data_IF_331953502949
#
_entry.id   IF_331953502949
#
_cell.length_a   1.000
_cell.length_b   1.000
_cell.length_c   1.000
_cell.angle_alpha   90.00
_cell.angle_beta   90.00
_cell.angle_gamma   90.00
#
_symmetry.space_group_name_H-M   'P 1'
#
loop_
_entity.id
_entity.type
_entity.pdbx_description
1 polymer ?
#
# COMPACT_ATOMS: atom_id res chain seq x y z
N UNK A 1 -0.64 -3.04 -28.19
CA UNK A 1 0.52 -4.06 -26.87
C UNK A 1 -0.22 -4.40 -26.20
N UNK A 2 -0.06 -6.11 -26.10
CA UNK A 2 -0.98 -6.75 -25.24
C UNK A 2 -0.58 -6.53 -23.64
N UNK A 3 -1.93 -7.02 -22.87
CA UNK A 3 -1.53 -6.63 -21.23
C UNK A 3 -1.76 -7.60 -20.65
N UNK A 4 -1.15 -7.97 -18.98
CA UNK A 4 -2.01 -8.40 -18.64
C UNK A 4 -2.66 -7.88 -17.31
N UNK A 5 -3.31 -8.09 -16.40
CA UNK A 5 -3.81 -7.80 -15.15
C UNK A 5 -3.70 -8.66 -14.26
N UNK A 6 -2.81 -9.03 -13.21
CA UNK A 6 -2.18 -9.65 -12.58
C UNK A 6 -2.82 -9.61 -11.20
N UNK A 7 -3.13 -10.59 -10.69
CA UNK A 7 -4.20 -10.70 -9.20
C UNK A 7 -4.20 -11.92 -8.62
N UNK A 8 -3.33 -11.64 -7.03
CA UNK A 8 -3.50 -12.91 -6.11
C UNK A 8 -5.03 -13.40 -5.93
N UNK A 9 -5.20 -15.21 -6.12
CA UNK A 9 -6.53 -15.83 -6.57
C UNK A 9 -6.77 -16.33 -5.13
N UNK A 10 -5.24 -16.87 -4.41
CA UNK A 10 -5.72 -17.09 -3.16
C UNK A 10 -5.94 -15.72 -2.11
N UNK A 11 -6.12 -14.70 -2.36
CA UNK A 11 -6.84 -13.34 -1.40
C UNK A 11 -8.10 -13.59 -1.08
N UNK A 12 -8.47 -14.18 -0.07
CA UNK A 12 -10.20 -14.39 0.43
C UNK A 12 -11.32 -13.18 0.55
N UNK A 13 -10.49 -12.12 -0.08
CA UNK A 13 -11.26 -10.50 -0.45
C UNK A 13 -11.74 -10.80 -1.41
N UNK A 14 -12.90 -11.24 -1.57
CA UNK A 14 -14.42 -11.04 -2.69
C UNK A 14 -13.92 -9.73 -3.51
N UNK A 15 -13.92 -8.25 -2.51
CA UNK A 15 -13.50 -7.20 -3.24
C UNK A 15 -12.51 -6.68 -4.22
N UNK A 16 -11.40 -7.95 -3.94
CA UNK A 16 -10.50 -7.11 -4.94
C UNK A 16 -10.84 -7.61 -6.33
N UNK A 17 -11.32 -8.96 -6.25
CA UNK A 17 -11.64 -9.98 -7.20
C UNK A 17 -12.76 -9.27 -8.17
N UNK A 18 -13.46 -8.38 -7.62
CA UNK A 18 -14.70 -7.67 -7.92
C UNK A 18 -13.70 -6.63 -8.94
N UNK A 19 -12.88 -5.30 -7.97
CA UNK A 19 -11.78 -5.05 -8.71
C UNK A 19 -11.46 -4.90 -9.65
N UNK A 20 -10.46 -5.87 -9.90
CA UNK A 20 -9.80 -6.56 -10.99
C UNK A 20 -10.39 -6.87 -12.19
N UNK A 21 -11.65 -7.45 -11.79
CA UNK A 21 -12.89 -8.02 -13.14
C UNK A 21 -13.57 -6.72 -13.82
N UNK A 22 -13.48 -6.04 -12.80
CA UNK A 22 -14.48 -3.91 -13.24
C UNK A 22 -13.36 -3.69 -13.87
N UNK A 23 -11.96 -3.13 -13.72
CA UNK A 23 -10.86 -2.53 -14.37
C UNK A 23 -11.00 -3.78 -15.31
N UNK A 24 -10.58 -5.03 -16.14
CA UNK A 24 -10.57 -5.39 -17.05
C UNK A 24 -11.80 -5.54 -17.37
N UNK A 25 -13.10 -5.40 -17.39
CA UNK A 25 -14.39 -4.60 -18.49
C UNK A 25 -13.86 -3.41 -18.74
N UNK A 26 -13.54 -2.36 -18.02
CA UNK A 26 -13.57 -1.28 -18.63
C UNK A 26 -12.50 -1.00 -19.98
N UNK A 27 -11.17 -1.74 -19.36
CA UNK A 27 -10.46 -1.83 -20.62
C UNK A 27 -10.69 -2.49 -21.66
N UNK A 28 -11.44 -3.51 -21.77
CA UNK A 28 -12.16 -4.56 -22.51
C UNK A 28 -13.10 -3.30 -23.74
N UNK A 29 -13.60 -3.05 -22.71
CA UNK A 29 -14.95 -1.47 -23.50
C UNK A 29 -14.13 -0.96 -24.02
N UNK A 30 -12.50 -0.48 -23.83
CA UNK A 30 -11.81 0.39 -24.38
C UNK A 30 -10.98 -0.08 -25.80
N UNK A 31 -12.03 -1.49 -25.36
CA UNK A 31 -11.20 -2.30 -26.91
C UNK A 31 -9.62 -2.33 -26.45
N UNK A 32 -9.08 -2.10 -25.34
CA UNK A 32 -7.77 -3.08 -25.00
C UNK A 32 -7.65 -4.45 -25.60
N UNK A 33 -6.12 -5.12 -25.52
CA UNK A 33 -5.92 -6.35 -25.47
C UNK A 33 -5.15 -6.57 -24.77
N UNK A 34 -5.86 -6.91 -23.50
CA UNK A 34 -5.59 -7.52 -22.43
C UNK A 34 -6.53 -8.70 -21.64
N UNK A 35 -5.80 -9.01 -21.06
CA UNK A 35 -6.03 -10.31 -19.92
C UNK A 35 -5.80 -10.49 -18.63
N UNK A 36 -7.35 -11.00 -18.14
CA UNK A 36 -6.76 -11.58 -16.46
C UNK A 36 -6.14 -12.75 -16.16
N UNK A 37 -4.92 -12.88 -15.55
CA UNK A 37 -4.19 -13.76 -15.34
C UNK A 37 -4.15 -13.50 -13.54
N UNK A 38 -3.85 -15.21 -12.93
CA UNK A 38 -4.10 -15.24 -11.06
C UNK A 38 -2.99 -15.38 -11.76
N UNK A 39 -1.73 -14.99 -9.99
CA UNK A 39 -0.86 -15.52 -9.66
C UNK A 39 -0.27 -16.89 -9.79
N UNK A 40 -1.39 -17.84 -9.57
CA UNK A 40 -1.27 -18.95 -9.23
C UNK A 40 -1.09 -20.00 -10.81
N UNK A 41 -1.53 -19.00 -11.98
CA UNK A 41 -1.42 -19.67 -13.33
C UNK A 41 -0.20 -19.31 -13.52
N UNK A 42 0.91 -18.52 -13.29
CA UNK A 42 2.42 -17.69 -13.71
C UNK A 42 3.64 -18.73 -13.02
N UNK A 43 4.11 -19.68 -13.64
CA UNK A 43 5.67 -20.07 -13.22
C UNK A 43 6.55 -19.14 -13.20
N UNK A 44 7.25 -18.07 -12.95
CA UNK A 44 8.69 -17.49 -12.72
C UNK A 44 9.78 -18.72 -13.09
N UNK A 45 10.90 -18.94 -13.83
CA UNK A 45 12.09 -19.44 -13.14
C UNK A 45 13.12 -18.66 -14.12
N UNK A 46 14.35 -19.23 -13.82
CA UNK A 46 15.35 -19.21 -14.62
C UNK A 46 15.98 -20.41 -15.38
N UNK A 47 16.00 -20.41 -17.01
CA UNK A 47 16.32 -21.51 -17.23
C UNK A 47 17.92 -21.89 -17.37
N UNK A 48 18.52 -22.97 -18.07
CA UNK A 48 19.73 -23.18 -18.05
C UNK A 48 20.51 -22.25 -18.03
N UNK A 49 20.65 -21.46 -19.03
CA UNK A 49 20.91 -20.24 -19.80
C UNK A 49 21.02 -18.76 -18.81
N UNK A 50 20.53 -19.11 -17.18
CA UNK A 50 20.52 -17.93 -16.88
C UNK A 50 19.35 -17.06 -17.19
N UNK A 51 18.36 -17.06 -18.05
CA UNK A 51 17.54 -16.09 -18.67
C UNK A 51 16.20 -16.58 -18.18
N UNK A 52 15.73 -15.40 -17.37
CA UNK A 52 14.17 -15.64 -16.82
C UNK A 52 13.26 -15.98 -18.19
N UNK A 53 12.49 -16.79 -17.31
CA UNK A 53 11.27 -17.32 -18.36
C UNK A 53 9.89 -17.36 -17.03
N UNK A 54 9.02 -17.24 -17.99
CA UNK A 54 7.56 -17.45 -17.27
C UNK A 54 6.57 -18.82 -18.20
N UNK A 55 6.32 -19.87 -17.32
CA UNK A 55 5.19 -20.24 -18.24
C UNK A 55 3.88 -20.15 -17.52
N UNK A 56 3.43 -19.70 -18.02
CA UNK A 56 1.56 -19.39 -18.36
C UNK A 56 0.98 -19.73 -19.74
N UNK A 57 -0.22 -20.34 -19.94
CA UNK A 57 -1.13 -20.74 -21.33
C UNK A 57 -1.46 -19.77 -21.94
N UNK A 58 -0.95 -18.25 -21.48
CA UNK A 58 -1.33 -17.26 -22.29
C UNK A 58 -0.21 -16.67 -22.85
N UNK A 59 -0.12 -16.31 -24.18
CA UNK A 59 0.96 -15.21 -24.63
C UNK A 59 1.29 -14.14 -23.86
N UNK A 60 2.90 -14.08 -23.59
CA UNK A 60 3.30 -12.62 -22.59
C UNK A 60 3.02 -11.78 -22.59
N UNK A 61 2.62 -10.81 -22.34
CA UNK A 61 2.49 -9.60 -22.13
C UNK A 61 3.31 -9.08 -22.77
N UNK A 62 3.23 -7.05 -22.76
CA UNK A 62 3.83 -5.84 -23.35
C UNK A 62 4.50 -5.52 -21.88
N UNK A 63 3.16 -5.57 -21.41
CA UNK A 63 3.25 -4.71 -19.90
C UNK A 63 2.23 -5.74 -18.65
N UNK A 64 2.22 -5.15 -17.78
CA UNK A 64 1.53 -6.03 -16.60
C UNK A 64 0.81 -4.99 -15.64
N UNK A 65 -0.20 -4.84 -15.36
CA UNK A 65 -1.17 -3.78 -14.29
C UNK A 65 -1.01 -4.70 -13.16
N UNK A 66 0.06 -4.54 -12.25
CA UNK A 66 0.16 -5.39 -11.13
C UNK A 66 -0.64 -5.45 -9.85
N UNK A 67 -1.66 -6.01 -9.90
CA UNK A 67 -2.53 -6.34 -8.78
C UNK A 67 -2.22 -7.20 -7.67
N UNK A 68 -1.06 -7.35 -7.15
CA UNK A 68 -0.76 -8.29 -6.42
C UNK A 68 0.70 -7.60 -5.50
N UNK A 69 0.66 -8.34 -4.58
CA UNK A 69 2.09 -8.01 -3.80
C UNK A 69 3.45 -9.32 -3.85
N UNK A 70 3.13 -9.89 -4.57
CA UNK A 70 4.37 -11.04 -4.78
C UNK A 70 5.33 -10.12 -5.39
N UNK A 71 6.05 -9.68 -4.82
CA UNK A 71 7.33 -8.62 -5.52
C UNK A 71 8.29 -9.75 -6.15
N UNK A 72 8.14 -10.83 -5.83
CA UNK A 72 9.11 -11.32 -6.62
C UNK A 72 9.05 -11.95 -8.19
N UNK A 73 7.79 -12.02 -8.21
CA UNK A 73 6.84 -12.33 -9.68
C UNK A 73 6.78 -10.79 -10.40
N UNK A 74 7.04 -9.32 -9.40
CA UNK A 74 6.90 -8.36 -10.46
C UNK A 74 8.11 -8.15 -10.90
N UNK A 75 8.76 -8.40 -9.32
CA UNK A 75 10.43 -8.24 -10.12
C UNK A 75 10.65 -9.10 -11.30
N UNK A 76 10.47 -10.52 -11.72
CA UNK A 76 10.48 -11.51 -12.41
C UNK A 76 10.02 -10.81 -13.79
N UNK A 77 8.84 -9.96 -14.37
CA UNK A 77 8.32 -9.34 -15.30
C UNK A 77 9.24 -8.26 -15.30
N UNK A 78 9.99 -7.63 -14.73
CA UNK A 78 10.61 -6.17 -14.90
C UNK A 78 12.30 -6.90 -15.75
N UNK A 79 12.90 -8.18 -15.01
CA UNK A 79 13.90 -8.67 -15.81
C UNK A 79 13.98 -9.26 -17.09
N UNK A 80 12.06 -9.81 -17.47
CA UNK A 80 12.39 -9.63 -18.34
C UNK A 80 12.06 -9.21 -19.52
N UNK A 81 12.17 -7.65 -19.13
CA UNK A 81 12.20 -6.24 -19.66
C UNK A 81 10.29 -5.81 -19.91
N UNK A 82 9.66 -6.62 -19.34
CA UNK A 82 8.38 -6.65 -19.29
C UNK A 82 7.43 -5.38 -18.19
N UNK A 83 7.33 -4.04 -18.49
CA UNK A 83 6.65 -2.77 -17.78
C UNK A 83 5.33 -3.19 -16.94
N UNK A 84 5.56 -3.30 -15.47
CA UNK A 84 4.97 -3.63 -14.73
C UNK A 84 4.37 -2.34 -13.83
N UNK A 85 3.13 -1.74 -13.85
CA UNK A 85 2.29 -1.16 -12.83
C UNK A 85 1.80 -1.62 -11.77
N UNK A 86 2.34 -1.26 -10.63
CA UNK A 86 3.50 -0.40 -9.90
C UNK A 86 4.32 -1.73 -9.82
N UNK A 87 5.44 -0.61 -10.16
CA UNK A 87 7.15 -1.64 -9.84
C UNK A 87 7.31 -2.71 -9.29
N UNK A 88 8.27 -3.42 -8.88
CA UNK A 88 8.23 -4.29 -7.72
C UNK A 88 9.08 -3.56 -6.54
N UNK A 89 9.77 -2.58 -7.00
CA UNK A 89 10.92 -1.95 -6.28
C UNK A 89 9.85 -1.23 -5.63
N UNK A 90 8.44 -0.14 -5.79
CA UNK A 90 7.52 0.42 -5.28
C UNK A 90 6.53 -0.50 -4.43
N UNK A 91 6.23 -1.63 -4.72
CA UNK A 91 5.29 -2.69 -4.17
C UNK A 91 5.91 -3.03 -2.92
N UNK A 92 7.53 -3.24 -2.80
CA UNK A 92 8.49 -3.19 -1.86
C UNK A 92 8.12 -2.81 -0.93
N UNK A 93 8.78 -1.80 -1.11
CA UNK A 93 8.45 -0.78 -0.10
C UNK A 93 7.30 0.00 0.38
N UNK A 94 6.20 0.09 -0.54
CA UNK A 94 4.91 0.31 0.59
C UNK A 94 4.27 -0.88 1.29
N UNK A 95 5.01 -2.12 0.63
CA UNK A 95 3.94 -3.39 1.68
C UNK A 95 5.01 -3.31 3.02
N UNK A 96 6.70 -2.69 3.26
CA UNK A 96 7.05 -2.78 4.50
C UNK A 96 6.93 -1.57 5.07
N UNK A 97 6.10 -1.83 6.10
CA UNK A 97 6.08 -0.33 7.09
C UNK A 97 7.24 0.38 6.99
N UNK A 98 8.22 -0.49 7.90
CA UNK A 98 9.17 -0.10 8.34
C UNK A 98 10.40 0.98 7.05
N UNK A 99 9.77 -0.08 5.84
CA UNK A 99 11.17 0.74 4.88
C UNK A 99 10.50 2.11 4.46
N UNK A 100 9.07 1.96 4.23
CA UNK A 100 8.45 2.53 3.78
C UNK A 100 8.49 4.33 4.93
N UNK A 101 8.47 4.05 5.91
CA UNK A 101 8.43 4.92 6.70
C UNK A 101 10.42 5.76 6.88
N UNK A 102 11.49 4.98 6.47
CA UNK A 102 12.24 5.00 6.41
C UNK A 102 13.02 5.98 5.28
N UNK A 103 12.12 5.61 3.76
CA UNK A 103 12.41 6.20 2.71
C UNK A 103 11.14 7.94 2.48
N UNK A 104 9.97 7.60 3.52
CA UNK A 104 9.55 9.04 3.15
C UNK A 104 10.10 10.47 4.31
N UNK A 105 10.62 9.88 5.47
CA UNK A 105 11.14 10.48 6.43
C UNK A 105 12.47 11.19 6.21
N UNK A 106 13.14 9.94 4.91
CA UNK A 106 14.48 10.79 4.54
C UNK A 106 14.32 11.71 3.80
N UNK A 107 13.26 11.52 2.71
CA UNK A 107 13.10 13.04 1.87
C UNK A 107 12.24 14.14 2.76
N UNK A 108 11.96 14.27 3.79
CA UNK A 108 11.46 14.91 4.76
C UNK A 108 10.01 14.80 4.70
N UNK A 109 9.19 13.99 4.63
CA UNK A 109 8.13 13.41 4.69
C UNK A 109 7.82 13.14 6.24
N UNK A 110 6.71 14.47 6.85
CA UNK A 110 6.22 13.70 8.12
C UNK A 110 5.24 12.43 8.28
N UNK A 111 5.91 11.67 9.14
CA UNK A 111 5.67 10.43 9.17
C UNK A 111 5.28 10.70 10.86
N UNK A 112 4.75 9.29 11.56
CA UNK A 112 4.53 8.86 12.77
C UNK A 112 5.94 8.68 13.26
N UNK A 113 6.43 9.49 14.90
CA UNK A 113 7.84 8.66 14.53
C UNK A 113 7.69 7.26 14.80
N UNK A 114 9.05 6.37 14.71
CA UNK A 114 9.00 5.43 14.40
C UNK A 114 10.02 4.45 14.39
N UNK A 115 9.64 3.90 15.49
CA UNK A 115 10.61 2.45 16.18
C UNK A 115 10.53 1.70 15.18
N UNK A 116 11.65 0.89 14.78
CA UNK A 116 12.02 -0.17 14.14
C UNK A 116 12.18 -1.32 15.29
N UNK A 117 11.67 -2.56 14.83
CA UNK A 117 11.75 -3.86 15.62
C UNK A 117 13.66 -4.34 14.96
N UNK A 118 14.32 -4.37 16.14
CA UNK A 118 15.57 -5.42 15.47
C UNK A 118 14.90 -6.44 14.39
N UNK A 119 15.92 -7.33 14.02
CA UNK A 119 16.02 -8.63 13.56
C UNK A 119 15.78 -9.57 14.44
N UNK A 120 14.35 -10.55 14.66
CA UNK A 120 14.59 -11.20 15.88
C UNK A 120 15.06 -12.63 15.32
N UNK A 121 15.78 -13.73 15.62
CA UNK A 121 15.91 -15.21 15.04
C UNK A 121 15.59 -16.12 16.28
N UNK A 122 14.92 -15.67 17.86
CA UNK A 122 14.52 -16.66 18.39
C UNK A 122 13.24 -15.72 19.41
N UNK A 123 12.14 -16.68 19.37
CA UNK A 123 11.12 -15.93 20.68
C UNK A 123 11.74 -15.90 22.04
N UNK A 124 12.99 -16.20 22.34
CA UNK A 124 13.32 -16.19 23.63
C UNK A 124 14.64 -14.83 23.94
N UNK A 125 14.34 -14.10 22.80
CA UNK A 125 15.00 -13.01 22.60
C UNK A 125 14.48 -11.73 23.35
N UNK A 126 14.64 -11.32 24.85
CA UNK A 126 14.67 -10.76 25.12
C UNK A 126 14.81 -9.08 25.03
N UNK A 127 13.09 -8.65 24.68
CA UNK A 127 12.96 -7.59 24.33
C UNK A 127 12.61 -6.02 24.90
N UNK A 128 12.67 -6.27 26.57
CA UNK A 128 12.44 -5.52 27.57
C UNK A 128 13.12 -4.32 27.57
N UNK A 129 14.36 -4.43 27.21
CA UNK A 129 15.06 -3.08 27.11
C UNK A 129 14.24 -1.86 25.97
N UNK A 130 14.63 -3.12 24.93
CA UNK A 130 13.59 -2.45 23.63
C UNK A 130 12.27 -1.44 23.95
N UNK A 131 11.62 -2.43 24.62
CA UNK A 131 10.51 -1.83 24.92
C UNK A 131 10.56 -0.35 25.65
N UNK A 132 11.35 -0.71 26.91
CA UNK A 132 11.40 0.28 27.82
C UNK A 132 11.90 1.88 26.76
N UNK A 133 12.74 1.71 25.85
CA UNK A 133 13.18 2.86 25.02
C UNK A 133 12.04 3.41 24.02
N UNK A 134 11.34 2.34 23.71
CA UNK A 134 10.30 2.69 23.45
C UNK A 134 8.82 3.61 24.01
N UNK A 135 9.32 3.01 24.68
CA UNK A 135 7.76 4.32 25.82
C UNK A 135 8.51 5.47 26.14
N UNK A 136 10.05 5.97 26.42
CA UNK A 136 10.81 6.74 26.68
C UNK A 136 10.71 8.03 25.53
N UNK A 137 10.51 7.17 24.11
CA UNK A 137 10.65 8.00 23.00
C UNK A 137 9.30 8.55 22.79
N UNK A 138 8.54 7.34 23.05
CA UNK A 138 7.24 7.69 22.22
C UNK A 138 5.89 7.88 23.57
N UNK A 139 6.19 7.76 24.70
CA UNK A 139 5.09 7.83 25.63
C UNK A 139 4.56 6.43 26.17
N UNK A 140 3.70 6.37 26.89
CA UNK A 140 2.97 5.07 27.43
C UNK A 140 1.52 4.88 26.18
N UNK A 141 1.21 5.37 25.64
CA UNK A 141 -0.20 5.32 25.13
C UNK A 141 0.86 5.57 23.06
N UNK A 142 0.81 4.53 22.66
CA UNK A 142 1.47 4.30 21.39
C UNK A 142 1.02 3.09 20.32
N UNK A 143 1.39 3.14 19.55
CA UNK A 143 0.76 2.14 18.37
C UNK A 143 1.91 1.31 17.84
N UNK A 144 1.57 0.06 18.08
CA UNK A 144 2.61 -1.52 17.58
C UNK A 144 1.82 -1.96 16.14
N UNK A 145 2.35 -1.93 15.29
CA UNK A 145 1.90 -2.85 13.61
C UNK A 145 2.82 -3.72 13.86
N UNK A 146 2.70 -4.56 12.84
CA UNK A 146 3.23 -5.55 12.16
C UNK A 146 4.15 -4.77 10.34
N UNK A 147 5.07 -5.37 10.70
CA UNK A 147 5.51 -4.62 9.42
C UNK A 147 5.04 -4.71 7.80
N UNK A 148 4.78 -6.35 7.92
CA UNK A 148 3.74 -6.84 6.85
C UNK A 148 2.23 -6.84 7.43
N UNK A 149 1.26 -6.68 5.91
CA UNK A 149 -0.12 -6.61 6.45
C UNK A 149 -1.09 -5.59 5.70
N UNK A 150 -2.64 -6.12 5.96
CA UNK A 150 -2.97 -5.28 5.43
C UNK A 150 -4.71 -4.56 6.22
N UNK A 151 -5.86 -4.07 5.91
CA UNK A 151 -6.97 -3.96 6.79
C UNK A 151 -6.96 -3.60 7.91
N UNK A 152 -5.59 -3.19 8.59
CA UNK A 152 -6.24 -2.70 10.44
C UNK A 152 -5.76 -4.11 10.93
N UNK A 153 -5.99 -5.02 10.46
CA UNK A 153 -5.96 -6.58 11.40
C UNK A 153 -4.49 -6.74 12.13
N UNK A 154 -3.70 -5.91 11.75
CA UNK A 154 -2.53 -5.99 12.77
C UNK A 154 -1.77 -4.73 13.47
N UNK A 155 -2.74 -3.81 13.88
CA UNK A 155 -2.52 -2.16 14.12
C UNK A 155 -3.37 -2.20 15.72
N UNK A 156 -2.36 -2.48 16.79
CA UNK A 156 -2.77 -2.54 17.94
C UNK A 156 -2.36 -1.24 18.34
N UNK A 157 -3.62 -0.46 19.38
CA UNK A 157 -3.37 0.26 20.63
C UNK A 157 -2.36 -0.06 21.86
N UNK A 158 -1.74 0.89 22.13
CA UNK A 158 -0.92 -0.49 23.56
C UNK A 158 -0.75 0.54 24.40
N UNK A 159 -1.05 0.71 25.77
CA UNK A 159 -0.88 1.60 26.57
C UNK A 159 -0.33 0.62 27.97
N UNK A 160 0.76 1.37 27.94
CA UNK A 160 2.20 1.26 29.14
C UNK A 160 3.21 -0.02 28.56
N UNK A 161 3.87 0.01 29.44
CA UNK A 161 5.44 -1.42 29.24
C UNK A 161 4.81 -2.46 29.21
N UNK A 162 4.21 -2.84 30.16
CA UNK A 162 3.88 -4.56 30.42
C UNK A 162 2.53 -5.05 29.10
N UNK A 163 1.57 -3.89 28.56
CA UNK A 163 0.96 -4.45 27.48
C UNK A 163 1.99 -4.23 25.79
N UNK A 164 2.91 -3.38 25.82
CA UNK A 164 4.01 -3.60 25.10
C UNK A 164 4.86 -5.08 24.90
N UNK A 165 5.25 -5.13 25.42
CA UNK A 165 5.85 -6.62 26.47
C UNK A 165 5.23 -7.66 25.79
N UNK A 166 3.98 -7.62 26.72
CA UNK A 166 3.42 -9.13 26.32
C UNK A 166 3.32 -8.80 24.69
N UNK A 167 2.59 -7.93 23.48
CA UNK A 167 1.86 -7.74 22.34
C UNK A 167 3.16 -8.38 21.88
N UNK A 168 5.10 -7.95 21.90
CA UNK A 168 5.83 -8.13 21.43
C UNK A 168 6.08 -9.90 21.36
N UNK A 169 6.34 -10.00 22.75
CA UNK A 169 6.12 -11.78 23.05
C UNK A 169 5.51 -12.52 22.23
N UNK A 170 3.75 -12.09 22.08
CA UNK A 170 2.97 -12.83 21.49
C UNK A 170 3.33 -12.29 19.73
N UNK A 171 3.92 -11.75 18.87
CA UNK A 171 4.73 -11.34 18.06
C UNK A 171 5.64 -12.42 17.89
N UNK A 172 6.42 -13.08 18.35
CA UNK A 172 7.76 -13.74 18.24
C UNK A 172 8.64 -13.46 17.75
N UNK A 173 9.18 -14.31 16.17
CA UNK A 173 10.04 -13.19 15.52
C UNK A 173 9.47 -12.71 14.47
N UNK A 174 8.24 -12.59 14.14
CA UNK A 174 7.57 -11.16 13.14
C UNK A 174 7.89 -9.78 13.38
N UNK A 175 8.29 -9.40 12.39
CA UNK A 175 9.00 -7.57 12.10
C UNK A 175 8.01 -6.64 12.34
N UNK A 176 7.80 -6.02 13.78
CA UNK A 176 7.10 -4.75 13.75
C UNK A 176 7.68 -3.77 13.89
N UNK A 177 6.67 -2.42 13.99
CA UNK A 177 7.27 -1.18 14.30
C UNK A 177 6.36 -0.52 15.14
N UNK A 178 6.96 0.20 16.29
CA UNK A 178 6.26 1.11 17.17
C UNK A 178 6.04 2.46 16.83
N UNK A 179 4.63 3.17 16.87
CA UNK A 179 4.72 4.98 16.48
C UNK A 179 4.08 5.36 17.53
N UNK A 180 4.40 6.49 17.22
CA UNK A 180 3.68 7.59 17.70
C UNK A 180 2.03 7.25 17.55
N UNK A 181 1.27 7.46 18.58
CA UNK A 181 -0.11 7.50 18.75
C UNK A 181 -0.04 8.63 18.70
N UNK A 182 -1.38 9.00 16.92
CA UNK A 182 -1.78 10.42 17.26
C UNK A 182 -2.81 10.56 17.55
N UNK A 183 -3.05 11.37 18.64
CA UNK A 183 -4.71 11.20 19.18
C UNK A 183 -5.29 12.14 18.40
N UNK A 184 -5.49 13.24 17.82
CA UNK A 184 -5.97 13.93 17.52
C UNK A 184 -6.61 13.28 15.90
N UNK A 185 -6.15 12.44 15.76
CA UNK A 185 -6.95 11.45 14.40
C UNK A 185 -7.41 10.14 14.89
N UNK A 186 -7.70 10.16 16.07
CA UNK A 186 -8.27 8.90 16.89
C UNK A 186 -9.61 8.56 16.13
N UNK A 187 -9.79 7.58 15.41
CA UNK A 187 -11.19 7.18 14.44
C UNK A 187 -11.31 7.74 13.46
N UNK A 188 -10.17 8.53 12.75
CA UNK A 188 -10.24 9.18 11.49
C UNK A 188 -9.02 9.54 10.62
N UNK A 189 -9.28 9.66 9.56
CA UNK A 189 -8.25 10.07 8.61
C UNK A 189 -8.67 10.48 7.23
N UNK A 190 -7.13 10.96 6.14
CA UNK A 190 -7.86 11.39 4.96
C UNK A 190 -7.19 9.95 4.13
N UNK A 191 -7.68 9.44 3.28
CA UNK A 191 -7.40 9.02 2.22
C UNK A 191 -7.45 9.68 0.96
N UNK A 192 -6.31 9.75 0.06
CA UNK A 192 -6.13 10.91 -1.32
C UNK A 192 -5.09 9.83 -2.08
N UNK A 193 -6.34 9.69 -3.37
CA UNK A 193 -5.67 8.57 -4.25
C UNK A 193 -5.74 9.26 -5.42
N UNK A 194 -4.30 9.00 -6.04
CA UNK A 194 -3.41 9.07 -6.51
C UNK A 194 -3.09 8.10 -7.89
N UNK A 195 -3.33 9.11 -8.95
CA UNK A 195 -2.84 8.12 -10.63
C UNK A 195 -2.02 9.22 -11.38
N UNK A 196 -0.49 8.60 -11.72
CA UNK A 196 0.19 9.03 -12.08
C UNK A 196 0.83 10.66 -11.52
N UNK A 197 0.50 11.56 -12.14
CA UNK A 197 0.68 13.02 -11.51
C UNK A 197 -0.44 13.53 -10.98
N UNK A 198 -2.00 13.34 -10.93
CA UNK A 198 -3.31 14.03 -11.03
C UNK A 198 -3.87 13.06 -9.43
N UNK A 199 -4.14 13.79 -8.57
CA UNK A 199 -5.26 13.58 -7.33
C UNK A 199 -6.76 13.36 -7.64
N UNK A 200 -7.20 12.03 -7.92
CA UNK A 200 -8.67 12.14 -8.40
C UNK A 200 -9.49 12.42 -7.58
N UNK A 201 -9.22 12.54 -6.40
CA UNK A 201 -9.12 12.95 -5.44
C UNK A 201 -9.44 12.40 -3.89
N UNK A 202 -10.23 12.40 -2.73
CA UNK A 202 -9.85 12.44 -1.23
C UNK A 202 -11.36 12.28 -0.80
N UNK A 203 -11.01 11.44 0.05
CA UNK A 203 -12.18 10.52 1.39
C UNK A 203 -11.40 11.01 2.50
N UNK A 204 -12.27 11.76 3.17
CA UNK A 204 -12.30 11.59 5.02
C UNK A 204 -13.56 10.04 5.18
N UNK A 205 -12.44 9.49 5.80
CA UNK A 205 -12.73 8.29 6.91
C UNK A 205 -13.09 8.60 8.01
N UNK A 206 -14.41 8.06 9.01
CA UNK A 206 -14.57 8.21 10.01
C UNK A 206 -15.40 7.03 11.13
N UNK A 207 -14.68 6.14 11.86
CA UNK A 207 -14.64 5.22 12.81
C UNK A 207 -15.08 5.85 13.96
N UNK A 208 -16.38 5.40 14.53
CA UNK A 208 -16.70 5.89 16.05
C UNK A 208 -16.35 4.85 17.34
N UNK A 209 -16.27 3.98 17.14
CA UNK A 209 -15.85 2.82 17.72
C UNK A 209 -14.64 1.90 18.15
N UNK A 210 -13.33 2.64 16.95
CA UNK A 210 -12.51 2.18 16.86
C UNK A 210 -11.62 3.71 16.22
N UNK A 211 -10.49 3.17 17.00
CA UNK A 211 -9.38 4.17 16.24
C UNK A 211 -9.22 4.23 15.22
N UNK A 212 -9.20 3.04 14.27
CA UNK A 212 -8.69 2.99 13.00
C UNK A 212 -9.98 3.28 12.66
N UNK A 213 -10.13 4.01 10.97
CA UNK A 213 -10.73 4.81 10.62
C UNK A 213 -11.00 3.52 9.08
N UNK A 214 -10.37 2.65 9.13
CA UNK A 214 -10.93 1.82 7.80
C UNK A 214 -12.68 1.43 7.73
N UNK A 215 -12.86 1.34 6.66
CA UNK A 215 -14.49 1.31 5.88
C UNK A 215 -14.49 0.00 6.09
N UNK A 216 -12.97 -1.28 6.25
CA UNK A 216 -13.53 -2.39 6.42
C UNK A 216 -13.68 -2.64 7.19
N UNK A 217 -13.29 -2.06 8.84
CA UNK A 217 -13.71 -2.28 10.20
C UNK A 217 -14.62 -1.49 10.43
N UNK A 218 -15.89 -1.07 9.71
CA UNK A 218 -17.05 -0.54 9.94
C UNK A 218 -16.82 1.35 9.77
N UNK A 219 -16.19 1.51 9.27
CA UNK A 219 -15.82 3.31 9.29
C UNK A 219 -16.75 3.52 8.00
N UNK A 220 -17.02 5.07 8.24
CA UNK A 220 -17.70 5.38 6.99
C UNK A 220 -17.04 6.36 6.24
N UNK A 221 -16.87 6.67 5.43
CA UNK A 221 -16.37 7.99 4.24
C UNK A 221 -17.67 9.21 3.77
N UNK A 222 -16.46 10.43 3.42
CA UNK A 222 -17.37 11.52 3.11
C UNK A 222 -16.49 12.03 1.87
N UNK A 223 -16.57 12.33 0.87
CA UNK A 223 -15.96 13.20 -0.34
C UNK A 223 -15.60 14.45 1.11
N UNK A 224 -14.00 14.89 0.56
CA UNK A 224 -13.03 16.37 0.69
C UNK A 224 -13.00 16.72 -0.12
N UNK A 225 -12.64 18.19 -0.14
CA UNK A 225 -11.76 18.72 -0.40
C UNK A 225 -10.54 19.11 0.18
N UNK A 226 -9.16 18.64 -0.26
CA UNK A 226 -8.16 19.19 0.20
C UNK A 226 -7.57 20.34 -0.32
N UNK A 227 -6.34 21.03 0.70
CA UNK A 227 -5.88 21.81 0.51
C UNK A 227 -4.87 21.99 -0.35
N UNK A 228 -3.73 22.82 -0.89
CA UNK A 228 -2.49 22.66 -1.50
C UNK A 228 -1.31 21.88 -0.72
N UNK A 229 -1.36 22.39 0.93
CA UNK A 229 -0.32 21.73 1.23
C UNK A 229 -0.06 19.97 1.77
N UNK A 230 -1.87 19.64 1.45
CA UNK A 230 -1.57 18.34 1.89
C UNK A 230 -1.67 17.80 0.14
N UNK A 231 -2.29 18.24 -0.61
CA UNK A 231 -1.75 17.95 -1.83
C UNK A 231 -0.08 17.85 -2.64
N UNK A 232 0.06 18.61 -2.29
CA UNK A 232 1.82 18.55 -2.36
C UNK A 232 2.26 18.20 -2.04
N UNK A 233 2.08 17.68 -0.72
CA UNK A 233 2.43 16.66 0.36
C UNK A 233 2.45 15.15 -0.13
N UNK A 234 1.25 14.98 -0.64
CA UNK A 234 0.84 13.60 -1.37
C UNK A 234 1.58 12.91 -2.11
N UNK A 235 1.78 14.68 -3.35
CA UNK A 235 2.28 14.44 -4.98
C UNK A 235 3.64 13.64 -4.20
N UNK A 236 4.34 14.80 -3.55
CA UNK A 236 5.79 14.38 -3.26
C UNK A 236 6.24 12.98 -2.63
N UNK A 237 5.19 12.86 -1.92
CA UNK A 237 5.45 11.15 -1.12
C UNK A 237 5.13 10.39 -2.39
N UNK A 238 4.43 10.06 -2.96
CA UNK A 238 3.92 9.86 -4.36
C UNK A 238 5.40 9.20 -5.06
N UNK A 239 5.68 10.37 -5.19
CA UNK A 239 6.84 10.45 -6.48
C UNK A 239 7.90 9.87 -6.04
N UNK A 240 8.23 9.83 -4.61
CA UNK A 240 9.44 9.66 -3.80
C UNK A 240 9.37 7.93 -3.77
N UNK A 241 8.30 7.53 -3.58
CA UNK A 241 8.41 5.76 -4.13
C UNK A 241 8.15 5.22 -5.50
N UNK A 242 8.11 6.73 -6.27
CA UNK A 242 7.82 5.90 -7.89
C UNK A 242 6.56 5.04 -8.69
N UNK A 243 5.94 5.49 -7.63
CA UNK A 243 4.67 5.15 -7.81
C UNK A 243 3.57 5.49 -9.13
N UNK A 244 2.90 4.61 -9.78
CA UNK A 244 1.98 4.71 -10.83
C UNK A 244 0.67 5.18 -10.02
N UNK A 245 0.25 4.10 -9.37
CA UNK A 245 -1.10 4.83 -8.71
C UNK A 245 -1.16 4.26 -7.19
N UNK A 246 -1.92 4.71 -6.27
CA UNK A 246 -1.58 4.62 -4.75
C UNK A 246 -3.06 5.12 -4.14
N UNK A 247 -3.21 4.54 -2.83
CA UNK A 247 -3.58 5.55 -1.87
C UNK A 247 -3.14 5.58 -0.46
N UNK A 248 -3.17 7.41 -0.09
CA UNK A 248 -2.45 7.49 0.49
C UNK A 248 -3.09 7.67 2.06
N UNK A 249 -2.88 7.16 2.68
CA UNK A 249 -3.77 7.45 4.35
C UNK A 249 -2.69 8.83 4.84
N UNK A 250 -3.59 9.90 5.39
CA UNK A 250 -3.25 10.75 6.13
C UNK A 250 -3.83 11.19 7.53
N UNK A 251 -3.13 10.98 8.70
CA UNK A 251 -3.37 11.14 10.01
C UNK A 251 -3.46 12.91 10.36
N UNK A 252 -4.15 13.47 11.29
CA UNK A 252 -4.37 14.60 11.44
C UNK A 252 -3.65 14.71 13.16
N UNK A 253 -2.69 15.39 12.84
CA UNK A 253 -1.61 15.76 13.59
C UNK A 253 -2.00 17.34 14.20
N UNK A 254 -1.26 17.52 15.22
CA UNK A 254 -1.83 18.88 15.87
C UNK A 254 -1.61 19.91 15.18
N UNK A 255 -2.00 21.25 15.51
CA UNK A 255 -2.32 22.65 15.06
C UNK A 255 -2.52 22.49 13.08
N UNK A 256 -3.37 21.71 12.62
CA UNK A 256 -3.56 21.15 11.39
C UNK A 256 -2.57 20.72 10.72
N UNK A 257 -1.10 20.02 11.06
CA UNK A 257 -0.42 19.15 10.48
C UNK A 257 -1.38 17.70 9.68
N UNK A 258 -0.76 17.51 8.71
CA UNK A 258 -1.35 16.20 8.01
C UNK A 258 0.52 15.37 8.13
N UNK A 259 -0.49 14.23 9.06
CA UNK A 259 1.01 13.10 8.75
C UNK A 259 0.72 11.99 8.35
N UNK A 260 1.53 11.80 7.16
CA UNK A 260 1.64 10.30 6.36
C UNK A 260 1.52 8.98 7.17
N UNK A 261 0.99 8.68 7.25
CA UNK A 261 0.88 7.10 7.80
C UNK A 261 0.51 6.01 6.65
N UNK A 262 0.02 5.94 5.71
CA UNK A 262 0.53 4.67 4.80
C UNK A 262 0.52 4.80 3.68
N UNK A 263 1.40 4.32 2.48
CA UNK A 263 0.95 4.43 0.96
C UNK A 263 0.63 2.86 0.55
N UNK A 264 -0.61 2.59 -0.09
CA UNK A 264 -1.11 1.12 -0.60
C UNK A 264 -1.08 1.43 -2.15
N UNK A 265 -0.14 0.86 -2.24
CA UNK A 265 0.41 0.56 -4.01
C UNK A 265 -0.52 -0.26 -4.78
N UNK A 266 -1.46 -1.12 -3.70
CA UNK A 266 -2.76 -2.07 -4.26
C UNK A 266 -4.00 -1.34 -4.03
N UNK A 267 -4.00 0.08 -4.10
CA UNK A 267 -5.33 0.54 -3.72
C UNK A 267 -6.76 0.18 -3.96
N UNK A 268 -7.43 -0.54 -3.29
CA UNK A 268 -9.08 -0.80 -3.32
C UNK A 268 -9.72 0.87 -3.47
N UNK A 269 -10.28 1.02 -4.99
CA UNK A 269 -10.82 2.43 -5.19
C UNK A 269 -12.32 2.11 -5.21
N UNK A 270 -12.58 0.65 -5.33
CA UNK A 270 -14.47 0.55 -5.29
C UNK A 270 -15.55 1.85 -4.85
N UNK A 271 -14.79 1.41 -3.23
CA UNK A 271 -15.80 2.18 -2.56
C UNK A 271 -15.62 3.63 -2.63
N UNK A 272 -14.33 4.37 -2.85
CA UNK A 272 -14.40 5.65 -3.44
C UNK A 272 -14.90 5.77 -4.70
N UNK A 273 -14.75 5.25 -5.32
CA UNK A 273 -15.70 5.56 -6.94
C UNK A 273 -17.46 5.69 -7.04
N UNK A 274 -17.77 4.56 -6.19
CA UNK A 274 -19.16 4.37 -5.23
C UNK A 274 -19.34 5.47 -4.67
N UNK A 275 -18.84 5.98 -4.32
CA UNK A 275 -18.96 7.55 -3.30
C UNK A 275 -19.02 8.62 -3.96
N UNK A 276 -17.95 9.20 -4.14
CA UNK A 276 -17.49 10.04 -5.17
C UNK A 276 -18.23 10.36 -6.54
N UNK A 277 -18.36 9.56 -7.34
CA UNK A 277 -18.26 9.33 -8.69
C UNK A 277 -16.95 9.48 -9.85
N UNK A 278 -16.22 9.77 -8.80
CA UNK A 278 -15.05 10.13 -9.62
C UNK A 278 -13.89 8.45 -9.65
N UNK A 279 -13.95 9.05 -11.27
CA UNK A 279 -12.86 7.33 -11.77
C UNK A 279 -11.68 7.18 -12.01
N UNK A 280 -11.17 6.22 -10.38
CA UNK A 280 -9.83 5.81 -10.62
C UNK A 280 -9.70 4.93 -11.75
N UNK A 281 -10.52 4.12 -12.06
CA UNK A 281 -9.93 3.55 -12.53
C UNK A 281 -10.01 4.03 -14.62
N UNK A 282 -10.77 4.98 -14.69
CA UNK A 282 -10.52 5.40 -16.01
C UNK A 282 -9.45 6.22 -16.10
N UNK A 283 -9.14 7.10 -14.89
CA UNK A 283 -7.56 8.00 -15.11
C UNK A 283 -6.62 6.80 -15.23
N UNK A 284 -6.83 5.39 -14.50
CA UNK A 284 -5.70 4.66 -14.49
C UNK A 284 -5.38 4.28 -15.69
N UNK A 285 -6.37 3.61 -16.70
CA UNK A 285 -6.34 3.02 -17.31
C UNK A 285 -5.88 4.39 -18.94
N UNK A 286 -5.77 5.81 -18.75
CA UNK A 286 -5.83 6.85 -19.29
C UNK A 286 -4.32 6.87 -19.35
N UNK A 287 -3.72 6.76 -17.40
CA UNK A 287 -2.76 7.15 -17.51
C UNK A 287 -1.44 5.74 -18.29
N UNK A 288 -1.68 4.60 -18.22
CA UNK A 288 -1.31 3.50 -18.83
C UNK A 288 -0.85 3.81 -19.77
N UNK A 289 -1.87 4.36 -20.91
CA UNK A 289 -2.14 4.45 -22.26
C UNK A 289 -1.08 5.35 -22.81
N UNK A 290 -1.04 6.60 -21.84
CA UNK A 290 0.05 7.46 -22.54
C UNK A 290 1.65 6.91 -22.26
N UNK A 291 1.29 6.39 -20.88
CA UNK A 291 3.08 5.67 -20.49
C UNK A 291 3.45 4.93 -21.56
N UNK A 292 2.86 3.96 -21.97
CA UNK A 292 2.65 3.29 -23.02
C UNK A 292 3.44 4.04 -24.41
N UNK A 293 2.76 4.81 -24.60
CA UNK A 293 2.50 5.56 -26.09
C UNK A 293 3.90 6.10 -26.12
N UNK A 294 4.52 6.52 -25.01
CA UNK A 294 5.94 7.53 -24.97
C UNK A 294 6.96 6.50 -24.94
N UNK A 295 6.91 4.90 -24.25
CA UNK A 295 8.14 3.85 -24.49
C UNK A 295 7.97 3.63 -26.04
N UNK A 296 7.00 3.64 -27.09
CA UNK A 296 7.35 3.16 -28.67
C UNK A 296 7.82 4.08 -29.54
N UNK A 297 8.44 5.68 -28.80
CA UNK A 297 9.35 6.37 -29.47
C UNK A 297 10.96 6.53 -29.41
#
# INVERSE_FOLDING_TARGET
MTGWIVYNDSLKISKIKTLVKELYNKAKARSWDIELVKSSEIVSYFNSFNKPKILCKKDLPDYVIFWDKDVLLAEHFELMGIRVFNSSESIAICDNKALMANKLASAGIRVPITIKSPLIFSEKYDMSEYAKKAIEILGETLVLKQVYGSFGEQVFLINGLKELEKKIKELGTKSFIVQEYIESSYGKDIRVNIVGKKVIGAMLRENKEDFRANIALGGCGSLISIDDELKNTAIKAFKTLKLDFAGLDFLFGKDGEFILCELNSNVNYLGFEAMTGLSFSDELLDYIDRELSLTCK
#
